data_IF_192932364571
#
_entry.id   IF_192932364571
#
_cell.length_a   1.000
_cell.length_b   1.000
_cell.length_c   1.000
_cell.angle_alpha   90.00
_cell.angle_beta   90.00
_cell.angle_gamma   90.00
#
_symmetry.space_group_name_H-M   'P 1'
#
loop_
_entity.id
_entity.type
_entity.pdbx_description
1 polymer ?
#
# COMPACT_ATOMS: atom_id res chain seq x y z
N UNK A 1 13.55 18.93 18.02
CA UNK A 1 14.76 18.84 17.43
C UNK A 1 14.49 17.88 16.66
N UNK A 2 15.25 17.70 15.41
CA UNK A 2 15.29 16.09 14.46
C UNK A 2 16.16 15.57 14.95
N UNK A 3 16.66 14.60 15.41
CA UNK A 3 18.07 13.90 15.56
C UNK A 3 17.95 12.78 14.45
N UNK A 4 18.08 13.09 13.05
CA UNK A 4 18.12 12.52 11.54
C UNK A 4 18.62 11.28 11.97
N UNK A 5 18.34 9.86 11.62
CA UNK A 5 19.08 9.40 10.09
C UNK A 5 17.65 9.39 8.81
N UNK A 6 18.42 9.84 7.73
CA UNK A 6 17.86 9.36 6.51
C UNK A 6 18.75 8.39 5.99
N UNK A 7 17.99 7.02 5.81
CA UNK A 7 18.20 6.03 5.05
C UNK A 7 17.59 5.91 3.82
N UNK A 8 18.05 5.72 2.53
CA UNK A 8 17.57 5.62 1.52
C UNK A 8 17.84 4.44 0.94
N UNK A 9 16.98 3.72 0.93
CA UNK A 9 16.84 1.61 0.62
C UNK A 9 15.87 1.90 -0.57
N UNK A 10 16.58 1.48 -1.92
CA UNK A 10 16.14 0.66 -3.12
C UNK A 10 15.92 -0.12 -3.07
N UNK A 11 14.93 -1.53 -3.31
CA UNK A 11 14.74 -2.76 -2.98
C UNK A 11 14.40 -3.23 -4.39
N UNK A 12 14.47 -4.19 -4.79
CA UNK A 12 13.48 -4.94 -6.13
C UNK A 12 12.43 -4.87 -5.82
N UNK A 13 12.43 -5.28 -4.48
CA UNK A 13 10.62 -5.32 -4.05
C UNK A 13 9.94 -4.44 -3.81
N UNK A 14 10.94 -3.09 -3.64
CA UNK A 14 10.03 -1.76 -3.30
C UNK A 14 9.82 -1.14 -4.96
N UNK A 15 10.49 -1.61 -6.09
CA UNK A 15 10.25 -1.09 -7.24
C UNK A 15 9.33 -1.96 -7.81
N UNK A 16 8.82 -3.60 -7.61
CA UNK A 16 7.86 -4.22 -7.44
C UNK A 16 6.33 -3.32 -7.02
N UNK A 17 6.69 -2.82 -5.56
CA UNK A 17 5.50 -2.47 -4.93
C UNK A 17 5.13 -1.47 -5.90
N UNK A 18 5.89 -0.59 -6.34
CA UNK A 18 6.04 0.59 -7.01
C UNK A 18 4.98 0.75 -8.61
N UNK A 19 5.43 -0.60 -9.14
CA UNK A 19 5.07 -1.12 -10.32
C UNK A 19 3.74 -1.13 -9.96
N UNK A 20 3.09 -2.13 -9.52
CA UNK A 20 1.69 -2.10 -8.65
C UNK A 20 0.54 -0.95 -8.43
N UNK A 21 1.11 -0.44 -7.70
CA UNK A 21 0.59 0.83 -7.34
C UNK A 21 0.48 1.87 -8.34
N UNK A 22 0.92 2.09 -9.76
CA UNK A 22 0.97 2.51 -10.90
C UNK A 22 -0.17 2.06 -11.40
N UNK A 23 0.19 0.51 -11.80
CA UNK A 23 -0.57 -0.24 -12.35
C UNK A 23 -2.26 -0.12 -11.64
N UNK A 24 -2.31 0.30 -10.59
CA UNK A 24 -3.77 -0.01 -10.19
C UNK A 24 -4.40 1.35 -10.28
N UNK A 25 -3.39 2.75 -10.56
CA UNK A 25 -4.07 3.69 -11.01
C UNK A 25 -4.30 3.95 -12.05
N UNK A 26 -3.82 3.14 -12.96
CA UNK A 26 -4.20 2.82 -14.56
C UNK A 26 -5.58 2.27 -14.38
N UNK A 27 -5.73 1.31 -13.79
CA UNK A 27 -7.13 0.39 -13.75
C UNK A 27 -8.48 0.89 -13.29
N UNK A 28 -7.91 1.76 -12.06
CA UNK A 28 -8.68 2.99 -11.33
C UNK A 28 -9.56 3.63 -12.36
N UNK A 29 -8.47 4.33 -13.25
CA UNK A 29 -9.42 5.27 -14.59
C UNK A 29 -9.97 4.36 -15.32
N UNK A 30 -9.65 3.21 -15.80
CA UNK A 30 -10.43 2.27 -16.61
C UNK A 30 -12.23 2.18 -16.38
N UNK A 31 -11.75 1.77 -14.92
CA UNK A 31 -12.78 1.42 -13.96
C UNK A 31 -13.57 2.69 -13.81
N UNK A 32 -13.31 3.08 -13.14
CA UNK A 32 -14.73 4.49 -12.46
C UNK A 32 -14.77 5.09 -13.82
N UNK A 33 -13.63 6.04 -14.31
CA UNK A 33 -13.59 6.96 -15.29
C UNK A 33 -14.17 6.39 -16.53
N UNK A 34 -13.96 5.39 -17.14
CA UNK A 34 -13.88 4.93 -18.53
C UNK A 34 -15.74 3.86 -18.17
N UNK A 35 -15.74 3.44 -16.86
CA UNK A 35 -17.16 2.11 -16.92
C UNK A 35 -16.73 0.66 -17.00
N UNK A 36 -15.55 0.46 -17.39
CA UNK A 36 -15.22 -0.45 -17.53
C UNK A 36 -15.57 -1.49 -16.71
N UNK A 37 -16.22 -2.38 -16.78
CA UNK A 37 -16.64 -3.47 -15.76
C UNK A 37 -15.64 -4.62 -16.24
N UNK A 38 -14.36 -5.51 -14.70
CA UNK A 38 -14.23 -6.49 -14.74
C UNK A 38 -12.74 -6.58 -15.56
N UNK A 39 -11.43 -5.53 -15.78
CA UNK A 39 -10.87 -6.41 -16.86
C UNK A 39 -9.68 -7.35 -16.25
N UNK A 40 -9.44 -8.09 -17.10
CA UNK A 40 -8.58 -8.79 -16.57
C UNK A 40 -6.99 -8.51 -16.84
N UNK A 41 -6.14 -8.84 -16.09
CA UNK A 41 -4.87 -8.21 -16.13
C UNK A 41 -3.81 -9.31 -15.97
N UNK A 42 -2.92 -9.89 -16.87
CA UNK A 42 -2.13 -10.31 -17.25
C UNK A 42 -0.57 -9.34 -17.54
N UNK A 43 0.14 -10.36 -16.47
CA UNK A 43 1.77 -9.80 -15.85
C UNK A 43 3.06 -10.75 -16.61
N UNK A 44 3.50 -10.52 -17.08
CA UNK A 44 4.83 -10.67 -17.17
C UNK A 44 6.05 -10.15 -17.10
N UNK A 45 6.47 -10.77 -15.40
CA UNK A 45 6.97 -10.09 -14.60
C UNK A 45 8.94 -10.14 -14.97
N UNK A 46 8.82 -10.99 -16.10
CA UNK A 46 10.57 -11.16 -16.32
C UNK A 46 10.85 -9.88 -17.47
N UNK A 47 9.61 -9.69 -18.24
CA UNK A 47 9.44 -8.64 -19.57
C UNK A 47 9.37 -6.93 -18.49
N UNK A 48 8.98 -7.19 -17.19
CA UNK A 48 7.99 -5.54 -17.08
C UNK A 48 7.12 -5.15 -17.92
N UNK A 49 6.11 -6.06 -18.14
CA UNK A 49 4.41 -6.20 -18.99
C UNK A 49 3.60 -6.22 -18.56
N UNK A 50 2.74 -5.73 -18.69
CA UNK A 50 1.62 -5.55 -18.22
C UNK A 50 0.61 -5.46 -18.78
N UNK A 51 -0.32 -6.78 -19.42
CA UNK A 51 -1.59 -6.60 -20.60
C UNK A 51 -3.02 -6.41 -19.91
N UNK A 52 -3.35 -5.65 -20.19
CA UNK A 52 -5.05 -5.64 -19.53
C UNK A 52 -5.94 -5.35 -20.89
N UNK A 53 -7.33 -6.45 -20.80
CA UNK A 53 -8.14 -6.71 -21.23
C UNK A 53 -9.55 -6.22 -20.90
N UNK A 54 -9.92 -5.67 -21.72
CA UNK A 54 -11.55 -5.27 -21.50
C UNK A 54 -12.28 -5.44 -22.55
N UNK A 55 -13.33 -5.48 -21.72
CA UNK A 55 -14.55 -6.02 -23.21
C UNK A 55 -14.38 -4.92 -24.30
N UNK A 56 -15.24 -4.80 -25.71
CA UNK A 56 -15.14 -4.24 -26.66
C UNK A 56 -15.24 -2.43 -26.70
N UNK A 57 -16.42 -2.47 -25.79
CA UNK A 57 -17.18 -1.39 -26.07
C UNK A 57 -16.25 -0.40 -25.29
N UNK A 58 -15.16 -0.68 -23.98
CA UNK A 58 -14.62 -0.41 -23.08
C UNK A 58 -12.98 0.10 -24.13
N UNK A 59 -13.30 -1.01 -24.79
CA UNK A 59 -11.48 -0.51 -25.35
C UNK A 59 -12.03 0.37 -26.42
N UNK A 60 -13.34 0.69 -27.28
CA UNK A 60 -13.83 1.67 -28.48
C UNK A 60 -13.19 3.43 -27.38
N UNK A 61 -13.98 3.25 -26.56
CA UNK A 61 -13.61 4.47 -25.52
C UNK A 61 -12.29 4.49 -24.53
N UNK A 62 -11.38 3.69 -24.50
CA UNK A 62 -9.96 3.67 -24.93
C UNK A 62 -8.97 4.34 -25.89
N UNK A 63 -9.36 3.65 -27.12
CA UNK A 63 -8.78 3.69 -28.10
C UNK A 63 -9.35 5.12 -28.80
N UNK A 64 -10.29 5.77 -27.93
CA UNK A 64 -11.00 7.41 -28.48
C UNK A 64 -10.04 8.10 -27.25
N UNK A 65 -9.74 8.22 -26.29
CA UNK A 65 -9.33 8.81 -25.18
C UNK A 65 -7.92 8.59 -24.70
N UNK A 66 -7.43 7.38 -25.14
CA UNK A 66 -5.57 6.86 -24.82
C UNK A 66 -4.69 7.21 -25.21
N UNK A 67 -4.88 8.03 -26.48
CA UNK A 67 -3.77 8.97 -27.43
C UNK A 67 -3.51 9.71 -26.83
N UNK A 68 -3.99 10.53 -25.62
CA UNK A 68 -3.83 11.86 -25.57
C UNK A 68 -3.50 11.27 -23.60
N UNK A 69 -3.59 10.90 -23.11
CA UNK A 69 -3.65 9.62 -21.76
C UNK A 69 -2.55 9.48 -21.38
N UNK A 70 -1.83 8.41 -22.69
CA UNK A 70 -0.53 7.78 -22.57
C UNK A 70 0.44 8.99 -22.88
N UNK A 71 0.01 10.12 -23.63
CA UNK A 71 0.94 11.40 -23.78
C UNK A 71 1.54 11.76 -22.56
N UNK A 72 0.27 12.25 -21.90
CA UNK A 72 0.37 12.63 -20.81
C UNK A 72 1.03 12.22 -18.98
N UNK A 73 0.59 10.84 -19.06
CA UNK A 73 1.02 10.10 -18.28
C UNK A 73 2.97 9.88 -18.25
N UNK A 74 2.94 9.79 -19.49
CA UNK A 74 4.41 9.28 -20.15
C UNK A 74 5.28 10.96 -20.13
N UNK A 75 4.79 12.07 -20.24
CA UNK A 75 5.33 13.69 -20.20
C UNK A 75 5.24 14.01 -19.42
N UNK A 76 4.56 13.63 -18.03
CA UNK A 76 4.35 14.70 -16.79
C UNK A 76 4.76 13.92 -15.79
N UNK A 77 5.14 12.17 -16.06
CA UNK A 77 5.21 11.51 -15.05
C UNK A 77 6.85 10.73 -14.89
N UNK A 78 6.97 10.88 -16.02
CA UNK A 78 8.16 10.17 -16.26
C UNK A 78 8.04 8.32 -15.83
N UNK A 79 6.93 7.83 -16.21
CA UNK A 79 6.49 6.20 -15.68
C UNK A 79 7.21 5.38 -16.45
N UNK A 80 7.97 5.38 -15.86
CA UNK A 80 9.09 4.04 -16.90
C UNK A 80 9.01 3.05 -16.21
N UNK A 81 7.90 2.30 -16.36
CA UNK A 81 8.19 0.37 -15.32
C UNK A 81 7.38 -0.64 -16.27
N UNK A 82 6.54 -0.05 -16.83
CA UNK A 82 5.48 -1.07 -17.82
C UNK A 82 6.33 -0.71 -19.11
N UNK A 83 6.54 -1.13 -20.16
CA UNK A 83 6.64 -1.44 -21.92
C UNK A 83 5.30 -1.18 -22.25
N UNK A 84 4.38 0.13 -22.16
CA UNK A 84 2.79 -0.21 -23.05
C UNK A 84 2.78 0.34 -24.43
N UNK A 85 3.86 -0.61 -25.21
CA UNK A 85 4.04 -0.80 -26.04
C UNK A 85 3.25 -1.93 -26.75
N UNK A 86 2.49 -2.74 -25.77
CA UNK A 86 1.71 -3.40 -25.92
C UNK A 86 0.50 -3.27 -24.86
N UNK A 87 -0.70 -2.81 -25.06
CA UNK A 87 -1.81 -2.92 -24.68
C UNK A 87 -3.05 -3.46 -26.00
N UNK A 88 -2.58 -5.14 -25.91
CA UNK A 88 -2.81 -6.09 -27.02
C UNK A 88 -4.26 -6.47 -26.48
N UNK A 89 -5.36 -5.63 -27.03
CA UNK A 89 -6.59 -5.64 -26.81
C UNK A 89 -7.12 -7.34 -28.05
N UNK A 90 -6.50 -7.95 -27.99
CA UNK A 90 -7.23 -9.11 -28.54
C UNK A 90 -8.21 -10.22 -27.98
N UNK A 91 -9.09 -10.59 -29.03
CA UNK A 91 -9.90 -11.68 -28.60
C UNK A 91 -8.93 -12.84 -27.96
N UNK A 92 -9.33 -13.13 -26.82
CA UNK A 92 -8.57 -14.72 -26.13
C UNK A 92 -8.21 -15.27 -26.92
N UNK A 93 -6.88 -15.35 -27.40
CA UNK A 93 -6.06 -16.19 -27.99
C UNK A 93 -6.06 -17.39 -27.57
N UNK A 94 -5.91 -18.32 -27.63
CA UNK A 94 -5.22 -19.93 -26.31
C UNK A 94 -3.93 -20.04 -26.72
N UNK A 95 -3.02 -18.87 -26.70
CA UNK A 95 -1.72 -19.88 -26.25
C UNK A 95 -1.31 -18.99 -24.86
N UNK A 96 -1.54 -19.98 -23.97
CA UNK A 96 -1.23 -19.61 -22.36
C UNK A 96 0.26 -19.63 -22.63
N UNK A 97 1.03 -18.74 -22.16
CA UNK A 97 2.25 -18.69 -22.05
C UNK A 97 2.56 -18.88 -20.27
N UNK A 98 3.01 -20.05 -19.93
CA UNK A 98 3.03 -20.80 -18.84
C UNK A 98 3.90 -19.44 -17.93
N UNK A 99 4.51 -18.72 -18.13
CA UNK A 99 4.74 -17.74 -17.10
C UNK A 99 4.26 -16.17 -16.83
N UNK A 100 2.48 -16.03 -17.75
CA UNK A 100 1.90 -14.98 -17.23
C UNK A 100 1.04 -15.55 -16.49
N UNK A 101 1.13 -14.33 -15.05
CA UNK A 101 0.22 -14.72 -14.04
C UNK A 101 -1.12 -13.79 -14.39
N UNK A 102 -2.19 -14.23 -14.20
CA UNK A 102 -3.66 -13.59 -14.29
C UNK A 102 -3.92 -12.91 -12.73
N UNK A 103 -4.23 -11.66 -13.07
CA UNK A 103 -4.44 -10.90 -11.66
C UNK A 103 -5.41 -10.59 -11.80
N UNK A 104 -6.43 -10.61 -10.94
CA UNK A 104 -7.69 -9.37 -10.73
C UNK A 104 -7.55 -8.20 -10.43
N UNK A 105 -8.65 -7.16 -10.59
CA UNK A 105 -8.06 -5.82 -9.79
C UNK A 105 -8.26 -6.14 -8.35
N UNK A 106 -8.81 -6.98 -8.12
CA UNK A 106 -9.18 -6.67 -6.56
C UNK A 106 -8.26 -7.20 -5.78
N UNK A 107 -7.34 -8.40 -6.52
CA UNK A 107 -5.68 -8.65 -6.00
C UNK A 107 -4.74 -7.95 -6.34
N UNK A 108 -4.66 -6.72 -6.73
CA UNK A 108 -3.61 -5.66 -6.87
C UNK A 108 -3.10 -5.29 -5.52
N UNK A 109 -4.43 -5.59 -4.54
CA UNK A 109 -4.03 -4.80 -2.89
C UNK A 109 -3.57 -5.31 -2.19
N UNK A 110 -4.09 -6.59 -2.50
CA UNK A 110 -3.53 -8.24 -1.67
C UNK A 110 -1.88 -7.96 -2.16
N UNK A 111 -1.37 -8.38 -3.23
CA UNK A 111 -0.10 -8.09 -4.22
C UNK A 111 0.59 -7.45 -3.33
N UNK A 112 0.20 -6.28 -3.20
CA UNK A 112 0.91 -4.84 -3.05
C UNK A 112 1.65 -5.10 -1.33
N UNK A 113 0.12 -5.61 -0.50
CA UNK A 113 0.24 -5.64 0.81
C UNK A 113 1.45 -6.79 0.62
N UNK A 114 1.53 -7.64 0.37
CA UNK A 114 2.12 -9.13 0.49
C UNK A 114 3.56 -8.77 0.42
N UNK A 115 4.10 -8.00 -0.61
CA UNK A 115 5.37 -7.52 -0.96
C UNK A 115 5.72 -6.28 -0.76
N UNK A 116 4.70 -5.54 0.08
CA UNK A 116 5.37 -4.60 1.60
C UNK A 116 5.88 -5.51 2.47
N UNK A 117 5.12 -6.39 3.30
CA UNK A 117 5.12 -7.34 4.24
C UNK A 117 7.04 -8.01 3.72
N UNK A 118 6.80 -8.29 2.53
CA UNK A 118 8.15 -9.50 2.30
C UNK A 118 10.07 -8.39 2.28
N UNK A 119 9.59 -7.15 1.89
CA UNK A 119 10.17 -5.74 2.04
C UNK A 119 10.64 -5.47 3.55
N UNK A 120 9.36 -4.98 4.24
CA UNK A 120 9.70 -4.41 5.44
C UNK A 120 9.95 -5.72 6.18
N UNK A 121 10.00 -7.11 6.51
CA UNK A 121 10.61 -7.78 7.21
C UNK A 121 12.20 -7.70 7.50
N UNK A 122 12.97 -6.97 6.20
CA UNK A 122 14.21 -6.91 6.20
C UNK A 122 14.53 -5.56 6.95
N UNK A 123 14.28 -4.66 6.90
CA UNK A 123 14.22 -3.07 6.94
C UNK A 123 13.65 -3.71 8.83
N UNK A 124 12.52 -4.34 9.25
CA UNK A 124 12.04 -5.00 10.75
C UNK A 124 13.36 -5.29 11.27
N UNK A 125 14.15 -6.44 10.72
CA UNK A 125 15.12 -6.91 11.84
C UNK A 125 16.04 -6.21 12.02
N UNK A 126 16.25 -4.45 11.14
CA UNK A 126 17.45 -3.66 11.33
C UNK A 126 17.04 -2.96 12.37
N UNK A 127 15.99 -2.56 12.32
CA UNK A 127 15.29 -1.01 13.29
C UNK A 127 14.57 -1.37 14.32
N UNK A 128 13.98 -2.58 15.00
CA UNK A 128 13.72 -2.62 15.75
C UNK A 128 14.68 -3.05 16.68
N UNK A 129 15.61 -4.38 16.84
CA UNK A 129 16.49 -4.18 17.55
C UNK A 129 17.19 -3.08 18.05
N UNK A 130 17.17 -1.74 17.29
CA UNK A 130 17.66 -0.69 17.55
C UNK A 130 17.02 0.42 18.50
N UNK A 131 15.81 0.26 17.61
CA UNK A 131 14.55 0.67 18.32
C UNK A 131 14.31 0.45 20.02
N UNK A 132 14.12 -0.66 20.41
CA UNK A 132 14.32 -1.26 22.22
C UNK A 132 15.97 -0.89 22.58
N UNK A 133 16.91 -0.92 21.67
CA UNK A 133 17.99 -0.73 22.48
C UNK A 133 18.19 0.61 22.99
N UNK A 134 18.02 1.92 21.77
CA UNK A 134 18.04 3.13 22.25
C UNK A 134 16.59 3.55 22.74
N UNK A 135 15.92 3.21 22.79
CA UNK A 135 14.69 3.72 23.15
C UNK A 135 13.92 4.68 22.42
N UNK A 136 13.83 4.37 21.23
CA UNK A 136 13.53 5.50 20.00
C UNK A 136 12.76 4.90 18.87
N UNK A 137 12.18 5.49 17.92
CA UNK A 137 11.34 5.22 17.30
C UNK A 137 11.69 5.56 15.61
N UNK A 138 11.50 4.93 15.15
CA UNK A 138 11.31 4.59 13.59
C UNK A 138 10.34 4.81 12.58
N UNK A 139 10.55 5.69 11.74
CA UNK A 139 9.29 5.84 10.60
C UNK A 139 9.90 5.17 9.46
N UNK A 140 8.97 4.28 8.59
CA UNK A 140 9.92 3.67 7.35
C UNK A 140 8.29 4.11 6.82
N UNK A 141 8.87 4.55 5.56
CA UNK A 141 7.73 5.10 4.45
C UNK A 141 8.35 4.35 3.06
N UNK A 142 7.22 4.04 2.65
CA UNK A 142 7.81 3.94 1.24
C UNK A 142 7.01 4.97 0.10
N UNK A 143 8.01 5.31 -0.86
CA UNK A 143 7.35 6.17 -1.94
C UNK A 143 7.12 5.36 -3.25
N UNK A 144 6.46 6.40 -4.20
CA UNK A 144 5.90 5.89 -5.27
C UNK A 144 6.79 5.11 -6.19
N UNK A 145 8.21 5.87 -6.12
CA UNK A 145 9.11 5.50 -7.04
C UNK A 145 9.67 4.05 -6.61
N UNK A 146 9.37 3.50 -5.60
CA UNK A 146 9.76 2.49 -4.33
C UNK A 146 11.07 2.37 -3.26
N UNK A 147 11.71 3.72 -3.77
CA UNK A 147 12.71 3.53 -2.21
C UNK A 147 11.80 4.09 -0.79
N UNK A 148 12.42 3.03 0.05
CA UNK A 148 12.05 3.31 1.29
C UNK A 148 12.94 4.66 1.86
N UNK A 149 12.53 5.53 2.80
CA UNK A 149 12.87 6.28 3.40
C UNK A 149 12.67 5.83 5.06
N UNK A 150 13.74 6.13 5.55
CA UNK A 150 13.90 5.51 7.39
C UNK A 150 14.27 6.63 7.84
N UNK A 151 13.55 6.99 9.28
CA UNK A 151 13.31 8.42 9.89
C UNK A 151 13.70 8.36 11.09
N UNK A 152 14.26 8.68 11.95
CA UNK A 152 14.40 8.51 13.72
C UNK A 152 13.49 9.54 14.32
N UNK A 153 13.11 9.37 15.32
CA UNK A 153 12.26 10.70 16.18
C UNK A 153 12.56 9.83 17.83
N UNK A 154 12.21 10.68 18.89
CA UNK A 154 12.17 10.41 20.00
C UNK A 154 11.04 10.05 20.71
N UNK A 155 11.12 9.19 21.58
CA UNK A 155 9.52 8.08 21.84
C UNK A 155 8.03 9.34 21.54
N UNK A 156 7.30 8.77 20.54
CA UNK A 156 5.94 9.21 20.62
C UNK A 156 6.25 10.82 19.98
N UNK A 157 7.30 10.96 19.77
CA UNK A 157 7.65 12.85 19.00
C UNK A 157 7.40 12.73 17.22
N UNK A 158 7.39 11.39 16.59
CA UNK A 158 7.45 11.11 15.11
C UNK A 158 5.71 12.09 14.76
N UNK A 159 6.16 12.42 13.29
CA UNK A 159 4.65 13.48 12.67
C UNK A 159 5.29 13.38 11.55
N UNK A 160 4.04 12.60 11.28
CA UNK A 160 4.31 12.09 9.40
C UNK A 160 4.56 13.14 8.74
N UNK A 161 5.35 13.49 7.45
CA UNK A 161 5.43 14.51 6.97
C UNK A 161 4.37 14.50 5.82
N UNK A 162 3.60 15.55 5.30
CA UNK A 162 2.93 15.24 4.04
C UNK A 162 3.38 15.08 3.09
N UNK A 163 3.92 13.71 2.20
CA UNK A 163 4.60 13.67 1.41
C UNK A 163 3.49 13.29 0.34
N UNK A 164 3.58 13.78 -0.68
CA UNK A 164 2.71 13.77 -1.89
C UNK A 164 3.36 12.03 -2.27
N UNK A 165 2.17 11.21 -2.82
CA UNK A 165 2.37 9.72 -3.57
C UNK A 165 3.63 8.91 -2.56
N UNK A 166 2.78 8.96 -1.20
CA UNK A 166 3.47 7.78 -0.37
C UNK A 166 2.69 6.37 -0.75
N UNK A 167 2.76 5.39 -1.11
CA UNK A 167 2.32 3.62 -0.64
C UNK A 167 2.34 3.12 0.63
N UNK A 168 3.33 2.69 1.58
CA UNK A 168 3.26 2.41 2.65
C UNK A 168 4.17 3.47 3.57
N UNK A 169 3.19 3.05 5.18
CA UNK A 169 4.28 3.84 6.50
C UNK A 169 4.22 2.95 7.42
N UNK A 170 4.94 2.70 8.01
CA UNK A 170 5.03 1.89 9.28
C UNK A 170 6.68 2.75 10.78
N UNK A 171 5.48 2.58 11.85
CA UNK A 171 6.81 3.04 12.57
C UNK A 171 7.15 1.76 13.82
N UNK A 172 7.80 2.10 14.26
CA UNK A 172 8.14 1.13 15.43
C UNK A 172 8.40 1.87 16.83
N UNK A 173 7.49 1.41 17.65
CA UNK A 173 7.10 1.34 19.13
C UNK A 173 8.51 0.30 19.88
N UNK A 174 9.11 1.31 20.90
CA UNK A 174 10.05 0.54 21.81
C UNK A 174 9.02 -0.05 23.12
N UNK A 175 9.22 -1.43 23.26
CA UNK A 175 9.05 -2.12 24.62
C UNK A 175 8.05 -2.96 24.30
N UNK A 176 8.16 -3.74 23.10
CA UNK A 176 7.30 -5.04 22.88
C UNK A 176 5.79 -4.74 22.94
N UNK A 177 5.08 -3.96 22.31
CA UNK A 177 3.94 -3.64 22.15
C UNK A 177 3.29 -2.82 21.05
N UNK A 178 3.04 -3.21 20.12
CA UNK A 178 2.61 -2.67 18.43
C UNK A 178 1.06 -2.00 18.60
N UNK A 179 0.65 -1.85 19.86
CA UNK A 179 -0.86 -1.01 20.14
C UNK A 179 -0.76 0.47 19.85
N UNK A 180 -1.13 0.71 18.45
CA UNK A 180 -1.00 2.16 18.28
C UNK A 180 -1.78 3.25 19.08
N UNK A 181 -0.76 4.64 19.21
CA UNK A 181 -1.39 5.69 20.30
C UNK A 181 -3.04 6.46 19.18
N UNK A 182 -3.29 7.10 19.92
CA UNK A 182 -4.45 7.72 19.21
C UNK A 182 -3.85 8.95 18.20
N UNK A 183 -2.55 8.88 18.16
CA UNK A 183 -1.74 9.99 17.46
C UNK A 183 -1.49 9.40 16.27
N UNK A 184 -1.30 8.08 16.00
CA UNK A 184 -0.92 6.95 15.35
C UNK A 184 -2.15 6.60 14.49
N UNK A 185 -3.25 6.27 15.61
CA UNK A 185 -4.50 6.02 14.44
C UNK A 185 -4.82 7.27 13.42
N UNK A 186 -4.98 8.79 14.35
CA UNK A 186 -4.92 9.85 13.55
C UNK A 186 -4.10 9.84 12.43
N UNK A 187 -2.85 9.53 12.50
CA UNK A 187 -2.28 9.51 11.26
C UNK A 187 -2.67 8.64 10.03
N UNK A 188 -3.07 7.26 10.99
CA UNK A 188 -3.13 6.12 9.87
C UNK A 188 -4.66 6.69 8.74
N UNK A 189 -5.64 7.22 9.42
CA UNK A 189 -6.44 7.81 8.95
C UNK A 189 -6.54 8.95 8.08
N UNK A 190 -5.59 9.49 8.49
CA UNK A 190 -5.27 10.89 7.50
C UNK A 190 -4.26 10.37 6.41
N UNK A 191 -3.41 9.59 6.58
CA UNK A 191 -2.80 8.26 5.34
C UNK A 191 -3.23 7.79 4.60
N UNK A 192 -4.09 7.00 5.28
CA UNK A 192 -5.06 6.23 4.40
C UNK A 192 -6.47 7.40 3.05
N UNK A 193 -6.68 8.53 3.83
CA UNK A 193 -7.72 9.28 2.91
C UNK A 193 -6.77 10.05 2.05
N UNK A 194 -5.35 10.13 2.19
CA UNK A 194 -4.18 10.36 1.17
C UNK A 194 -4.46 9.70 -0.29
N UNK A 195 -4.76 8.48 0.00
CA UNK A 195 -4.42 7.23 -1.20
C UNK A 195 -3.33 6.08 -0.41
N UNK A 196 -3.04 6.64 0.67
CA UNK A 196 -1.94 5.43 1.11
C UNK A 196 -2.40 4.30 1.30
N UNK A 197 -1.73 2.86 0.81
CA UNK A 197 -2.66 1.69 0.63
C UNK A 197 -2.07 0.77 2.54
N UNK A 198 -1.00 1.22 2.99
CA UNK A 198 -0.69 0.31 4.21
C UNK A 198 0.15 1.08 4.97
N UNK A 199 -0.44 1.05 6.37
CA UNK A 199 0.12 1.53 7.71
C UNK A 199 0.20 0.83 8.76
N UNK A 200 1.02 0.64 9.73
CA UNK A 200 1.11 -0.07 10.69
C UNK A 200 2.14 0.44 11.75
N UNK A 201 2.05 -0.19 13.11
CA UNK A 201 3.21 0.09 14.01
C UNK A 201 3.85 -1.39 14.26
N UNK A 202 5.21 -0.96 14.47
CA UNK A 202 6.13 -2.49 14.37
C UNK A 202 6.50 -2.52 15.97
N UNK A 203 6.85 -3.49 16.63
CA UNK A 203 7.25 -3.51 18.02
C UNK A 203 8.09 -4.96 17.59
N UNK A 204 9.03 -5.52 19.03
CA UNK A 204 9.74 -6.77 18.83
C UNK A 204 8.85 -8.09 19.12
N UNK A 205 7.76 -7.68 19.18
CA UNK A 205 6.61 -9.12 19.60
C UNK A 205 5.35 -9.58 18.47
N UNK A 206 5.20 -8.03 17.95
CA UNK A 206 4.08 -7.81 17.27
C UNK A 206 3.76 -6.64 16.40
N UNK A 207 3.16 -6.77 15.20
CA UNK A 207 2.89 -6.04 14.07
C UNK A 207 1.42 -5.59 14.04
N UNK A 208 1.03 -4.24 14.31
CA UNK A 208 -0.24 -3.58 14.05
C UNK A 208 -0.53 -3.62 12.74
N UNK A 209 -1.45 -3.80 11.59
CA UNK A 209 -1.64 -3.25 10.55
C UNK A 209 -2.83 -2.52 10.20
N UNK A 210 -3.00 -1.47 9.28
CA UNK A 210 -4.14 -0.78 8.33
C UNK A 210 -3.87 -1.02 7.33
N UNK A 211 -4.77 -2.00 6.38
CA UNK A 211 -4.60 -1.76 5.19
C UNK A 211 -6.18 -1.58 4.11
N UNK A 212 -5.83 -1.22 3.30
CA UNK A 212 -6.65 -1.03 2.17
C UNK A 212 -6.94 -2.22 1.43
N UNK A 213 -8.52 -2.77 0.95
CA UNK A 213 -8.08 -3.70 -0.24
C UNK A 213 -8.70 -3.23 -1.21
N UNK A 214 -9.44 -2.14 -1.34
CA UNK A 214 -9.37 -0.95 -2.82
C UNK A 214 -8.62 0.00 -2.71
N UNK A 215 -9.42 1.31 -3.66
CA UNK A 215 -8.74 2.66 -3.60
C UNK A 215 -9.43 3.53 -3.37
N UNK A 216 -10.27 3.52 -2.20
CA UNK A 216 -10.87 4.67 -1.35
C UNK A 216 -11.59 3.83 -0.18
N UNK A 217 -11.12 4.61 0.97
CA UNK A 217 -11.96 4.57 2.29
C UNK A 217 -13.46 4.72 2.13
N UNK A 218 -14.01 3.89 2.05
CA UNK A 218 -15.89 4.40 2.00
C UNK A 218 -16.02 5.47 3.20
N UNK A 219 -17.08 5.99 2.94
CA UNK A 219 -17.47 6.73 4.30
C UNK A 219 -17.75 6.07 5.45
N UNK A 220 -18.69 5.26 5.26
CA UNK A 220 -18.62 3.62 6.40
C UNK A 220 -17.53 3.71 7.16
N UNK A 221 -16.85 3.43 6.33
CA UNK A 221 -15.10 3.20 6.81
C UNK A 221 -14.73 3.87 7.66
N UNK A 222 -14.54 5.29 7.09
CA UNK A 222 -14.09 6.55 7.64
C UNK A 222 -14.55 6.77 8.62
N UNK A 223 -15.90 6.81 9.00
CA UNK A 223 -16.58 7.62 10.44
C UNK A 223 -16.33 6.25 11.50
N UNK A 224 -16.08 4.63 10.87
CA UNK A 224 -15.96 3.85 11.82
C UNK A 224 -14.28 3.83 12.54
N UNK A 225 -12.97 4.58 11.49
CA UNK A 225 -11.64 4.48 12.25
C UNK A 225 -11.97 5.83 12.90
N UNK A 226 -12.65 6.96 12.25
CA UNK A 226 -12.49 8.26 13.22
C UNK A 226 -13.04 7.52 14.42
N UNK A 227 -14.36 6.98 15.05
CA UNK A 227 -14.85 6.52 16.48
C UNK A 227 -13.66 5.88 16.53
N UNK A 228 -13.11 5.26 16.22
CA UNK A 228 -11.92 4.39 16.97
C UNK A 228 -10.55 5.37 17.53
N UNK A 229 -10.88 6.28 16.69
CA UNK A 229 -9.92 7.50 17.14
C UNK A 229 -10.66 8.28 18.47
N UNK A 230 -12.18 8.28 18.44
CA UNK A 230 -12.41 9.19 19.45
C UNK A 230 -12.84 8.72 20.64
N UNK A 231 -12.93 7.22 20.65
CA UNK A 231 -13.62 5.81 21.60
C UNK A 231 -11.94 5.12 21.78
N UNK A 232 -10.83 5.81 21.59
CA UNK A 232 -9.62 4.88 21.98
C UNK A 232 -9.37 4.33 23.31
N UNK A 233 -9.71 5.00 24.63
CA UNK A 233 -9.51 3.85 25.85
C UNK A 233 -10.78 2.67 25.56
N UNK A 234 -12.24 2.84 24.94
CA UNK A 234 -12.94 1.44 24.57
C UNK A 234 -12.21 0.48 23.66
N UNK A 235 -11.60 0.86 22.76
CA UNK A 235 -10.68 0.25 21.94
C UNK A 235 -9.58 -0.32 22.31
N UNK A 236 -8.62 0.56 23.40
CA UNK A 236 -7.74 -0.11 24.11
C UNK A 236 -8.18 -1.45 24.68
N UNK A 237 -9.37 -1.37 25.47
CA UNK A 237 -10.11 -2.23 26.38
C UNK A 237 -10.29 -3.58 25.76
N UNK A 238 -11.12 -3.14 24.48
CA UNK A 238 -11.66 -4.35 23.33
C UNK A 238 -10.09 -4.97 23.01
N UNK A 239 -9.26 -4.85 22.45
CA UNK A 239 -8.00 -5.90 22.10
C UNK A 239 -6.91 -6.04 23.12
N UNK A 240 -7.23 -5.98 24.33
CA UNK A 240 -6.52 -6.51 25.82
C UNK A 240 -7.90 -7.76 26.37
N UNK A 241 -8.99 -7.35 26.06
CA UNK A 241 -9.66 -8.53 26.60
C UNK A 241 -10.07 -9.64 25.64
N UNK A 242 -9.78 -9.12 23.84
CA UNK A 242 -9.71 -10.40 23.14
C UNK A 242 -8.65 -11.48 22.81
N UNK A 243 -7.46 -11.36 23.85
CA UNK A 243 -6.40 -12.76 24.21
C UNK A 243 -6.32 -12.81 22.42
N UNK A 244 -6.06 -11.31 21.85
CA UNK A 244 -6.39 -11.45 20.59
C UNK A 244 -5.24 -12.21 19.62
N UNK A 245 -5.23 -12.91 18.51
CA UNK A 245 -4.41 -13.05 17.21
C UNK A 245 -5.19 -12.90 16.29
N UNK A 246 -4.95 -12.15 15.25
CA UNK A 246 -6.10 -12.23 13.88
C UNK A 246 -6.18 -10.62 13.65
N UNK A 247 -7.27 -10.80 12.80
CA UNK A 247 -7.97 -9.61 12.34
C UNK A 247 -8.81 -8.92 13.43
N UNK A 248 -8.64 -7.78 13.30
CA UNK A 248 -9.36 -7.33 14.35
C UNK A 248 -10.63 -6.36 14.28
N UNK A 249 -10.61 -6.17 12.53
CA UNK A 249 -11.30 -5.60 11.65
C UNK A 249 -11.29 -6.45 10.39
N UNK A 250 -12.37 -6.17 9.42
CA UNK A 250 -12.51 -6.47 8.22
C UNK A 250 -13.64 -5.90 7.21
N UNK A 251 -13.78 -5.36 6.40
CA UNK A 251 -14.83 -4.57 5.74
C UNK A 251 -14.24 -5.26 3.94
N UNK A 252 -15.18 -4.47 3.10
CA UNK A 252 -15.04 -4.80 1.93
C UNK A 252 -13.58 -3.99 1.43
N UNK A 253 -13.45 -2.71 1.96
CA UNK A 253 -11.70 -2.07 1.50
C UNK A 253 -10.75 -1.79 2.57
N UNK A 254 -11.19 -2.16 3.83
CA UNK A 254 -10.67 -1.99 4.96
C UNK A 254 -10.09 -3.07 5.54
N UNK A 255 -8.84 -3.77 6.03
CA UNK A 255 -8.63 -4.93 7.28
C UNK A 255 -7.50 -3.92 8.23
N UNK A 256 -8.09 -3.84 9.73
CA UNK A 256 -7.33 -4.07 10.76
C UNK A 256 -6.80 -5.76 11.46
N UNK A 257 -5.60 -5.41 11.46
CA UNK A 257 -5.46 -6.71 11.92
C UNK A 257 -3.79 -6.50 12.91
N UNK A 258 -3.41 -7.91 14.05
CA UNK A 258 -2.59 -8.22 14.60
C UNK A 258 -1.97 -9.13 14.54
N UNK A 259 -0.59 -9.09 13.89
CA UNK A 259 0.61 -10.12 13.69
C UNK A 259 1.24 -10.31 14.55
N UNK A 260 1.23 -11.42 15.38
CA UNK A 260 2.57 -11.76 16.46
C UNK A 260 3.42 -12.43 15.68
N UNK A 261 4.62 -11.87 16.47
CA UNK A 261 6.37 -12.51 15.93
C UNK A 261 6.73 -13.48 16.20
#
# INVERSE_FOLDING_TARGET
>A
MTNKIYLEKRSERGISIAKFYELRRILDYIIEDLGCENPIIYIDELRDEAEIYVNEKCRQEIERVFSQLLKDLYEKEKIMFWRAEKLSFTKRSDKILSSLHVIRYEEIFDKIYEEILKDLRELFIRYISVSDYLNKEFLMILLSDGSWIVLEGDERSITIPKIESLIAMFHTHPKNICIPSRKDLESILEFLSEGGVVAGVISSTCVFITRLKSNYLSEDEYIFLQDYVNNYEDFLRNIIDEKCCGKLYESENLVLEIIFL
#
